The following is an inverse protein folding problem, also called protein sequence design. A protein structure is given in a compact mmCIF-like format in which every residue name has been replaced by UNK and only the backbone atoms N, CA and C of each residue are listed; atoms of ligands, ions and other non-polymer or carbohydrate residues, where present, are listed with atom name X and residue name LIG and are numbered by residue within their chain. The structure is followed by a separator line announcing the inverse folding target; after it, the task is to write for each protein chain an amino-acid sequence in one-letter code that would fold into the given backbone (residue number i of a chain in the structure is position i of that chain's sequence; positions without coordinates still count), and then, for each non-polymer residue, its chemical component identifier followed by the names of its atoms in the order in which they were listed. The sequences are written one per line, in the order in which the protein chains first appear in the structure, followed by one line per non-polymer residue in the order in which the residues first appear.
data_IF_462347886503
#
_entry.id   IF_462347886503
#
_cell.length_a   1.000
_cell.length_b   1.000
_cell.length_c   1.000
_cell.angle_alpha   90.00
_cell.angle_beta   90.00
_cell.angle_gamma   90.00
#
_symmetry.space_group_name_H-M   'P 1'
#
loop_
_entity.id
_entity.type
_entity.pdbx_description
1 polymer ?
#
# COMPACT_ATOMS: atom_id res chain seq x y z
N UNK A 1 -22.18 -17.78 15.77
CA UNK A 1 -21.12 -18.47 15.04
C UNK A 1 -20.05 -17.02 14.53
N UNK A 2 -18.92 -16.64 14.91
CA UNK A 2 -18.42 -15.48 14.76
C UNK A 2 -17.31 -16.41 13.71
N UNK A 3 -17.68 -14.97 12.40
CA UNK A 3 -16.17 -15.56 11.79
C UNK A 3 -14.74 -15.57 12.09
N UNK A 4 -13.96 -16.06 12.68
CA UNK A 4 -13.09 -15.92 12.97
C UNK A 4 -11.97 -15.90 11.58
N UNK A 5 -11.41 -14.41 11.65
CA UNK A 5 -10.60 -14.27 10.23
C UNK A 5 -9.39 -14.93 10.42
N UNK A 6 -9.45 -15.81 10.62
CA UNK A 6 -7.62 -16.59 10.96
C UNK A 6 -7.37 -16.20 9.40
N UNK A 7 -5.95 -15.76 10.01
CA UNK A 7 -4.61 -15.61 9.41
C UNK A 7 -4.37 -17.10 8.86
N UNK A 8 -3.99 -17.18 7.58
CA UNK A 8 -3.74 -18.31 7.26
C UNK A 8 -2.70 -19.40 8.03
N UNK A 9 -2.93 -20.40 8.79
CA UNK A 9 -2.41 -21.05 9.42
C UNK A 9 -0.94 -21.82 8.99
N UNK A 10 -0.63 -21.49 7.43
CA UNK A 10 0.79 -21.90 6.89
C UNK A 10 1.60 -21.01 7.14
N UNK A 11 1.57 -19.97 7.51
CA UNK A 11 2.90 -19.07 8.70
C UNK A 11 3.51 -18.52 7.52
N UNK A 12 3.71 -18.00 6.27
CA UNK A 12 4.25 -16.91 5.55
C UNK A 12 3.45 -16.34 4.60
N UNK A 13 3.47 -14.70 4.95
CA UNK A 13 2.74 -13.38 4.45
C UNK A 13 3.31 -13.07 3.23
N UNK A 14 2.93 -13.10 2.10
CA UNK A 14 3.85 -12.90 0.49
C UNK A 14 3.86 -11.51 0.33
N UNK A 15 4.26 -10.93 0.91
CA UNK A 15 4.80 -9.56 0.73
C UNK A 15 5.14 -8.69 -0.43
N UNK A 16 4.49 -7.74 -0.96
CA UNK A 16 5.72 -7.23 -2.34
C UNK A 16 6.03 -6.14 -1.60
N UNK A 17 7.28 -5.67 -1.63
CA UNK A 17 7.89 -4.95 -1.35
C UNK A 17 8.33 -4.08 -2.00
N UNK A 18 7.93 -2.46 -1.94
CA UNK A 18 8.05 -1.34 -2.32
C UNK A 18 8.62 -0.14 -1.93
N UNK A 19 9.39 0.53 -2.56
CA UNK A 19 10.25 1.92 -1.56
C UNK A 19 9.10 2.91 -1.84
N UNK A 20 8.78 3.68 -0.73
CA UNK A 20 8.51 4.92 -1.16
C UNK A 20 9.49 5.75 -0.25
N UNK A 21 10.17 6.89 -0.92
CA UNK A 21 11.12 7.88 -1.00
C UNK A 21 12.05 6.97 0.21
N UNK A 22 12.55 7.22 0.65
CA UNK A 22 14.04 6.37 1.51
C UNK A 22 13.65 5.33 2.69
N UNK A 23 11.67 4.67 2.48
CA UNK A 23 12.33 3.51 3.46
C UNK A 23 11.05 2.39 2.42
N UNK A 24 11.43 0.85 2.79
CA UNK A 24 10.91 0.07 2.02
C UNK A 24 9.64 -0.78 3.06
N UNK A 25 8.39 -0.51 2.49
CA UNK A 25 6.83 -0.80 2.92
C UNK A 25 6.74 -2.28 1.80
N UNK A 26 5.60 -3.31 2.29
CA UNK A 26 5.36 -4.15 2.12
C UNK A 26 4.20 -4.43 2.47
N UNK A 27 3.42 -4.85 1.49
CA UNK A 27 1.62 -4.69 1.75
C UNK A 27 1.64 -6.63 1.15
N UNK A 28 0.42 -7.29 1.26
CA UNK A 28 -0.01 -8.41 1.14
C UNK A 28 -0.03 -8.95 -0.64
N UNK A 29 0.47 -9.54 -1.02
CA UNK A 29 0.44 -9.80 -2.80
C UNK A 29 -1.16 -9.87 -2.98
N UNK A 30 -1.52 -10.62 -1.72
CA UNK A 30 -3.00 -11.48 -2.45
C UNK A 30 -3.64 -10.14 -2.71
N UNK A 31 -3.64 -8.80 -2.64
CA UNK A 31 -4.46 -7.63 -2.34
C UNK A 31 -4.25 -7.02 -3.51
N UNK A 32 -2.92 -7.01 -4.31
CA UNK A 32 -2.51 -6.42 -5.53
C UNK A 32 -2.99 -7.49 -6.60
N UNK A 33 -3.84 -6.61 -7.61
CA UNK A 33 -4.44 -7.41 -8.98
C UNK A 33 -3.42 -7.24 -9.60
N UNK A 34 -2.78 -5.97 -9.89
CA UNK A 34 -1.32 -5.63 -11.23
C UNK A 34 -0.73 -4.79 -11.03
N UNK A 35 0.12 -4.94 -11.44
CA UNK A 35 1.36 -3.60 -11.12
C UNK A 35 1.28 -2.77 -12.59
N UNK A 36 1.36 -1.65 -12.99
CA UNK A 36 1.51 -0.97 -13.95
C UNK A 36 2.54 0.21 -13.80
N UNK A 37 3.39 0.45 -15.16
CA UNK A 37 3.93 1.88 -15.04
C UNK A 37 2.73 2.69 -14.83
N UNK A 38 3.82 3.78 -14.12
CA UNK A 38 3.03 5.73 -14.24
C UNK A 38 2.74 6.02 -15.39
N UNK A 39 1.61 5.88 -15.55
CA UNK A 39 0.78 6.18 -16.73
C UNK A 39 -0.09 8.12 -16.70
N UNK A 40 -0.54 8.48 -17.91
CA UNK A 40 -1.18 9.53 -17.12
C UNK A 40 -2.57 9.55 -16.56
N UNK A 41 -2.70 9.90 -15.94
CA UNK A 41 -4.01 10.24 -14.87
C UNK A 41 -5.09 10.91 -15.24
N UNK A 42 -6.03 10.89 -15.02
CA UNK A 42 -7.25 11.57 -15.53
C UNK A 42 -7.63 12.49 -14.04
N UNK A 43 -7.18 13.62 -14.30
CA UNK A 43 -6.68 14.97 -13.10
C UNK A 43 -8.51 14.88 -12.17
N UNK A 44 -9.18 14.97 -11.96
CA UNK A 44 -10.47 15.37 -11.01
C UNK A 44 -10.22 16.65 -10.92
N UNK A 45 -10.90 17.66 -11.22
CA UNK A 45 -11.55 18.63 -10.14
C UNK A 45 -11.91 18.48 -9.13
N UNK A 46 -11.31 19.41 -7.87
CA UNK A 46 -11.49 19.58 -6.53
C UNK A 46 -11.53 18.17 -6.11
N UNK A 47 -10.53 16.87 -6.24
CA UNK A 47 -10.30 15.95 -5.67
C UNK A 47 -9.64 16.41 -4.61
N UNK A 48 -9.39 15.67 -3.49
CA UNK A 48 -7.85 15.96 -2.52
C UNK A 48 -6.79 15.96 -3.26
N UNK A 49 -5.88 16.36 -2.32
CA UNK A 49 -4.38 16.51 -2.76
C UNK A 49 -3.90 14.73 -3.03
N UNK A 50 -3.94 14.28 -1.64
CA UNK A 50 -3.83 13.11 -2.12
C UNK A 50 -3.97 12.01 -3.34
N UNK A 51 -5.35 12.12 -4.22
CA UNK A 51 -5.68 12.05 -5.09
C UNK A 51 -5.12 12.65 -6.77
N UNK A 52 -4.29 11.85 -7.31
CA UNK A 52 -3.74 12.14 -8.42
C UNK A 52 -4.84 12.41 -9.37
N UNK A 53 -5.89 11.65 -9.61
CA UNK A 53 -7.10 11.34 -10.72
C UNK A 53 -7.59 9.90 -10.70
N UNK A 54 -8.04 9.42 -11.55
CA UNK A 54 -8.51 8.19 -11.95
C UNK A 54 -7.78 7.80 -13.23
N UNK A 55 -7.32 6.53 -13.51
CA UNK A 55 -7.15 5.64 -14.60
C UNK A 55 -8.34 4.91 -15.11
N UNK A 56 -8.53 4.68 -16.41
CA UNK A 56 -9.50 3.77 -16.72
C UNK A 56 -8.65 2.48 -17.37
N UNK A 57 -9.50 1.29 -16.66
CA UNK A 57 -8.94 -0.18 -16.51
C UNK A 57 -9.45 -0.82 -16.61
N UNK A 58 -9.63 -1.42 -18.31
CA UNK A 58 -10.73 -2.14 -18.81
C UNK A 58 -12.01 -1.93 -18.69
N UNK A 59 -12.38 -0.84 -18.55
CA UNK A 59 -13.64 -0.06 -18.18
C UNK A 59 -14.17 0.29 -16.97
N UNK A 60 -13.30 0.09 -16.21
CA UNK A 60 -13.35 0.37 -14.26
C UNK A 60 -12.59 1.46 -14.22
N UNK A 61 -13.25 2.46 -13.79
CA UNK A 61 -12.77 3.91 -12.97
C UNK A 61 -11.92 3.58 -11.82
N UNK A 62 -11.02 3.56 -11.86
CA UNK A 62 -9.82 3.26 -10.54
C UNK A 62 -8.79 4.71 -10.54
N UNK A 63 -9.32 5.02 -8.80
CA UNK A 63 -9.20 6.17 -8.57
C UNK A 63 -7.19 6.03 -8.19
N UNK A 64 -6.47 6.78 -8.64
CA UNK A 64 -4.83 6.86 -8.25
C UNK A 64 -4.65 7.62 -7.20
N UNK A 65 -3.87 6.87 -6.37
CA UNK A 65 -3.65 7.58 -4.69
C UNK A 65 -2.18 7.96 -4.77
N UNK A 66 -2.09 9.10 -4.49
CA UNK A 66 -0.34 9.11 -4.23
C UNK A 66 0.31 9.13 -3.05
N UNK A 67 0.83 7.70 -2.46
CA UNK A 67 1.37 7.45 -1.15
C UNK A 67 2.26 8.66 -0.67
N UNK A 68 2.90 9.31 -1.65
CA UNK A 68 3.74 10.06 -1.37
C UNK A 68 2.93 11.11 -0.28
N UNK A 69 1.99 12.07 -1.11
CA UNK A 69 1.14 12.93 -0.35
C UNK A 69 0.64 12.63 0.46
N UNK A 70 -0.11 11.31 0.44
CA UNK A 70 -0.89 10.84 1.68
C UNK A 70 0.29 10.83 2.97
N UNK A 71 1.05 10.22 2.83
CA UNK A 71 1.74 9.83 3.90
C UNK A 71 3.25 11.34 4.16
N UNK A 72 2.91 12.16 3.30
CA UNK A 72 3.34 13.67 3.55
C UNK A 72 5.55 13.49 3.36
N UNK A 73 5.26 12.20 2.43
CA UNK A 73 6.84 12.01 2.04
C UNK A 73 7.76 12.91 0.97
N UNK A 74 7.77 14.32 1.78
CA UNK A 74 8.31 15.24 0.60
C UNK A 74 7.33 15.54 -0.65
N UNK A 75 8.74 15.98 -1.42
CA UNK A 75 8.11 16.69 -2.80
C UNK A 75 8.19 14.80 -3.93
N UNK A 76 7.38 14.68 -4.45
CA UNK A 76 7.10 13.51 -4.96
C UNK A 76 7.58 13.78 -6.14
N UNK A 77 8.91 12.59 -6.46
CA UNK A 77 9.13 12.89 -7.57
C UNK A 77 9.34 11.59 -8.80
N UNK A 78 8.19 11.83 -9.95
CA UNK A 78 7.90 10.66 -10.79
C UNK A 78 9.55 10.71 -11.81
N UNK A 79 9.15 9.67 -11.75
CA UNK A 79 10.47 9.18 -12.91
C UNK A 79 10.09 8.20 -13.80
N UNK A 80 10.65 6.94 -13.98
CA UNK A 80 10.23 6.06 -14.78
C UNK A 80 10.24 4.66 -14.13
N UNK A 81 10.92 4.56 -12.78
CA UNK A 81 10.31 4.01 -11.82
C UNK A 81 8.99 3.89 -11.36
N UNK A 82 8.72 5.12 -11.44
CA UNK A 82 7.67 5.42 -10.37
C UNK A 82 6.42 4.31 -11.06
N UNK A 83 5.66 3.27 -10.36
CA UNK A 83 4.34 2.44 -10.84
C UNK A 83 3.53 2.47 -9.73
N UNK A 84 2.20 1.85 -10.59
CA UNK A 84 1.04 2.36 -10.24
C UNK A 84 0.69 0.74 -9.87
N UNK A 85 0.86 0.87 -8.30
CA UNK A 85 -0.09 -0.90 -7.53
C UNK A 85 -1.41 -0.71 -7.88
N UNK A 86 -2.15 -1.51 -8.56
CA UNK A 86 -3.36 -1.59 -8.42
C UNK A 86 -3.88 -2.65 -7.45
N UNK A 87 -4.63 -2.56 -6.63
CA UNK A 87 -4.98 -3.15 -5.07
C UNK A 87 -6.76 -3.60 -5.90
N UNK A 88 -7.00 -4.45 -4.49
CA UNK A 88 -8.67 -4.69 -4.81
C UNK A 88 -8.85 -5.01 -3.32
N UNK A 89 -9.40 -4.16 -2.72
CA UNK A 89 -10.12 -4.17 -1.15
C UNK A 89 -11.79 -4.36 -1.18
N UNK A 90 -12.30 -5.45 -0.74
CA UNK A 90 -13.61 -5.19 -0.30
C UNK A 90 -14.36 -4.92 -1.92
N UNK A 91 -13.95 -5.43 -3.22
CA UNK A 91 -13.88 -5.66 -4.51
C UNK A 91 -14.23 -4.09 -5.05
N UNK A 92 -13.49 -3.41 -4.18
CA UNK A 92 -13.55 -1.75 -4.58
C UNK A 92 -11.79 -1.96 -5.93
N UNK A 93 -12.01 -1.55 -6.47
CA UNK A 93 -10.28 -1.38 -7.48
C UNK A 93 -9.70 0.29 -7.09
N UNK A 94 -8.43 0.05 -6.14
CA UNK A 94 -7.80 1.47 -6.03
C UNK A 94 -6.45 1.90 -6.77
N UNK A 95 -6.07 2.51 -6.66
CA UNK A 95 -4.36 2.81 -7.76
C UNK A 95 -3.46 3.41 -6.64
N UNK A 96 -2.55 2.75 -6.39
CA UNK A 96 -1.67 3.49 -5.21
C UNK A 96 -0.39 3.52 -6.11
N UNK A 97 0.26 5.09 -6.24
CA UNK A 97 1.38 5.60 -7.26
C UNK A 97 3.16 5.44 -6.04
N UNK A 98 3.91 4.35 -6.23
CA UNK A 98 4.71 4.41 -5.55
C UNK A 98 5.82 4.89 -6.00
N UNK A 99 7.47 4.72 -5.26
CA UNK A 99 8.69 5.34 -5.85
C UNK A 99 9.31 3.85 -6.95
N UNK A 100 9.11 2.89 -6.18
CA UNK A 100 9.46 1.46 -7.00
C UNK A 100 9.12 0.38 -6.64
N UNK A 101 8.62 -0.56 -7.18
CA UNK A 101 8.50 -1.86 -6.60
C UNK A 101 9.62 -2.61 -6.99
N UNK A 102 10.33 -3.51 -5.47
CA UNK A 102 11.54 -3.73 -5.53
C UNK A 102 11.14 -5.33 -6.24
N UNK A 103 10.68 -6.53 -4.88
CA UNK A 103 10.30 -8.14 -5.46
C UNK A 103 9.23 -8.33 -4.40
N UNK A 104 8.87 -9.61 -4.71
CA UNK A 104 7.59 -10.24 -3.65
C UNK A 104 8.85 -11.19 -2.97
N UNK A 105 8.23 -11.13 -1.55
CA UNK A 105 9.04 -11.66 -0.40
C UNK A 105 7.70 -12.02 -0.17
N UNK A 106 8.33 -13.49 0.80
CA UNK A 106 7.91 -14.48 1.76
C UNK A 106 8.30 -13.87 2.87
N UNK A 107 6.88 -13.30 4.20
CA UNK A 107 7.58 -12.69 5.67
C UNK A 107 6.82 -13.92 6.11
N UNK A 108 7.65 -14.74 7.05
CA UNK A 108 7.67 -15.74 8.33
C UNK A 108 6.53 -14.80 9.62
N UNK A 109 5.70 -15.00 10.16
CA UNK A 109 5.19 -14.14 11.09
C UNK A 109 6.24 -14.03 12.33
N UNK A 110 7.32 -14.82 12.16
CA UNK A 110 8.52 -14.89 13.42
C UNK A 110 10.19 -14.00 12.88
N UNK A 111 9.42 -13.24 11.78
CA UNK A 111 10.21 -12.16 11.61
C UNK A 111 9.54 -11.00 11.23
N UNK A 112 8.39 -10.99 11.56
CA UNK A 112 7.49 -9.72 11.83
C UNK A 112 7.50 -9.27 13.44
N UNK A 113 8.58 -8.15 13.31
CA UNK A 113 8.82 -7.97 15.33
C UNK A 113 7.74 -6.80 15.27
N UNK A 114 6.84 -6.56 16.40
CA UNK A 114 6.14 -5.55 16.80
C UNK A 114 7.07 -4.47 15.98
N UNK A 115 6.58 -2.97 15.64
CA UNK A 115 6.65 -1.60 15.28
C UNK A 115 7.25 -1.20 16.80
N UNK A 116 8.31 -0.87 16.93
CA UNK A 116 8.72 -0.37 17.99
C UNK A 116 7.54 1.14 17.76
N UNK A 117 7.25 2.08 18.78
CA UNK A 117 6.93 3.51 18.78
C UNK A 117 7.92 4.11 18.06
N UNK A 118 7.67 3.67 16.91
CA UNK A 118 8.33 4.53 15.90
C UNK A 118 7.07 5.47 15.72
N UNK A 119 7.94 6.94 15.31
CA UNK A 119 7.51 8.44 15.20
C UNK A 119 7.90 8.11 13.48
N UNK A 120 6.82 6.99 13.07
CA UNK A 120 6.71 6.85 11.60
C UNK A 120 5.25 7.83 11.33
N UNK A 121 5.31 8.22 10.61
CA UNK A 121 4.12 9.00 9.52
C UNK A 121 3.08 8.09 9.53
N UNK A 122 3.15 6.48 9.55
CA UNK A 122 2.44 5.61 10.05
C UNK A 122 1.53 5.71 11.49
N UNK A 123 0.00 5.32 11.26
CA UNK A 123 -0.69 5.53 12.64
C UNK A 123 -0.19 3.89 12.59
N UNK A 124 -0.38 3.82 13.94
CA UNK A 124 -0.01 2.24 14.72
C UNK A 124 -1.22 1.34 14.22
N UNK A 125 -2.51 1.86 13.75
CA UNK A 125 -3.57 1.38 13.70
C UNK A 125 -3.64 0.55 11.92
N UNK A 126 -2.97 0.66 11.29
CA UNK A 126 -2.63 0.35 10.15
C UNK A 126 -1.67 -0.88 9.65
N UNK A 127 -1.04 -0.80 10.97
CA UNK A 127 1.32 -1.24 10.69
C UNK A 127 0.44 -2.95 11.26
N UNK A 128 0.53 -3.83 10.18
CA UNK A 128 1.13 -4.91 10.78
C UNK A 128 2.33 -5.38 11.41
N UNK A 129 3.45 -5.01 11.17
CA UNK A 129 4.36 -4.92 11.87
C UNK A 129 5.62 -4.48 10.87
N UNK A 130 7.30 -4.94 11.81
CA UNK A 130 8.29 -4.88 10.83
C UNK A 130 8.69 -6.11 10.50
N UNK A 131 8.72 -6.55 8.98
CA UNK A 131 9.14 -7.79 8.87
C UNK A 131 11.06 -7.29 8.80
N UNK A 132 11.63 -8.31 9.13
CA UNK A 132 13.22 -8.27 8.99
C UNK A 132 13.41 -8.97 7.92
N UNK A 133 13.98 -8.98 6.80
CA UNK A 133 14.91 -9.84 5.34
C UNK A 133 16.16 -9.63 5.32
N UNK A 134 16.89 -10.59 5.59
CA UNK A 134 18.56 -9.87 4.63
C UNK A 134 19.15 -9.07 5.51
N UNK A 135 18.90 -8.70 6.70
CA UNK A 135 19.17 -7.18 7.07
C UNK A 135 18.22 -6.03 6.84
N UNK A 136 17.68 -6.32 5.81
CA UNK A 136 16.79 -4.48 5.37
C UNK A 136 15.15 -4.76 6.35
N UNK A 137 14.68 -3.45 6.37
CA UNK A 137 13.55 -3.43 7.41
C UNK A 137 12.60 -3.33 6.19
N UNK A 138 11.29 -4.48 6.20
CA UNK A 138 10.61 -4.26 5.83
C UNK A 138 8.95 -3.16 6.71
N UNK A 139 8.34 -2.68 5.90
CA UNK A 139 7.57 -2.11 6.93
C UNK A 139 6.54 -2.42 6.64
N UNK A 140 5.50 -3.90 7.17
CA UNK A 140 4.34 -4.22 6.61
C UNK A 140 3.20 -3.55 6.70
N UNK A 141 1.96 -3.30 6.00
CA UNK A 141 0.82 -2.01 6.25
C UNK A 141 -0.17 -2.79 5.73
N UNK A 142 -0.95 -3.14 6.72
CA UNK A 142 -2.36 -3.34 6.22
C UNK A 142 -3.22 -2.09 5.52
N UNK A 143 -2.96 -2.65 4.46
CA UNK A 143 -3.95 -1.67 3.32
C UNK A 143 -5.54 -1.75 3.39
N UNK A 144 -6.17 -2.66 3.69
CA UNK A 144 -7.30 -2.77 3.92
C UNK A 144 -7.80 -1.58 4.84
N UNK A 145 -7.03 -1.77 6.57
CA UNK A 145 -7.29 -0.89 7.31
C UNK A 145 -6.68 0.20 6.68
N UNK A 146 -6.04 0.81 6.01
CA UNK A 146 -4.85 1.88 5.27
C UNK A 146 -6.54 2.88 4.75
N UNK A 147 -6.82 1.93 3.91
CA UNK A 147 -8.10 2.81 3.34
C UNK A 147 -9.16 2.80 3.49
N UNK A 148 -9.43 2.38 4.49
CA UNK A 148 -10.61 2.00 5.84
C UNK A 148 -10.02 3.54 6.36
N UNK A 149 -8.76 4.21 6.62
CA UNK A 149 -8.64 4.59 7.80
C UNK A 149 -9.09 6.37 7.49
N UNK A 150 -9.21 7.15 8.87
CA UNK A 150 -9.63 8.07 8.19
C UNK A 150 -8.68 9.09 7.28
N UNK A 151 -7.83 8.90 7.54
CA UNK A 151 -6.34 9.39 7.04
C UNK A 151 -6.72 9.53 5.37
N UNK A 152 -6.96 8.27 4.34
CA UNK A 152 -7.81 8.40 3.25
C UNK A 152 -9.01 8.42 3.09
N UNK A 153 -10.15 7.87 3.85
CA UNK A 153 -11.38 7.89 3.80
C UNK A 153 -12.27 7.49 2.81
N UNK A 154 -11.74 6.54 2.00
CA UNK A 154 -12.15 6.18 0.82
C UNK A 154 -13.42 4.96 0.81
N UNK A 155 -13.35 4.21 1.80
CA UNK A 155 -14.24 3.59 2.36
C UNK A 155 -15.11 3.73 3.69
N UNK A 156 -16.53 4.19 3.72
CA UNK A 156 -17.01 4.35 4.41
C UNK A 156 -17.57 2.85 4.80
N UNK A 157 -17.41 2.20 6.41
CA UNK A 157 -17.60 1.16 6.77
C UNK A 157 -19.80 0.80 6.62
#
# INVERSE_FOLDING_TARGET
MQADNTIPINGAMEALAFTLGNEEYGIDILKVQEIRGYDTVTKIANAPKFIKGVVNLRGIIVPIIDMRICFNFGNPTYDQFTVVIVLNIAGRVMGMVVDSVSDVTIVSPEQIKPAPEMDTTFNNDYLIGLGTLDERMLILVDIDKLMSSAEIGLIEQ
#
